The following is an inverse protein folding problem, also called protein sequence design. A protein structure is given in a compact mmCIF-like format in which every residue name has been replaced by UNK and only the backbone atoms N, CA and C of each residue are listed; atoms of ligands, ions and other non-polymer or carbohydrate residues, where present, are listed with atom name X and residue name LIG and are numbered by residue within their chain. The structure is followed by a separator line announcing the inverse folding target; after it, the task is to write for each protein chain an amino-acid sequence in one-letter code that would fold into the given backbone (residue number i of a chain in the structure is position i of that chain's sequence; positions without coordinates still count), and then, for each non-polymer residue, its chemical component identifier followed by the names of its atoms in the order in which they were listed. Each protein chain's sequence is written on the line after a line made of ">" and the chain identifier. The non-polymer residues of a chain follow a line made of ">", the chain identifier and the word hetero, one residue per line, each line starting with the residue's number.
data_IF_915739471754
#
_entry.id   IF_915739471754
#
_cell.length_a   1.000
_cell.length_b   1.000
_cell.length_c   1.000
_cell.angle_alpha   90.00
_cell.angle_beta   90.00
_cell.angle_gamma   90.00
#
_symmetry.space_group_name_H-M   'P 1'
#
loop_
_entity.id
_entity.type
_entity.pdbx_description
1 polymer ?
#
# COMPACT_ATOMS: atom_id res chain seq x y z
N UNK A 1 -0.45 3.32 -29.94
CA UNK A 1 -1.64 2.52 -29.16
C UNK A 1 -2.02 1.68 -30.42
N UNK A 2 -1.92 0.27 -30.60
CA UNK A 2 -2.25 -0.60 -31.48
C UNK A 2 -3.82 -1.12 -31.47
N UNK A 3 -4.55 -0.74 -32.77
CA UNK A 3 -5.70 -1.86 -32.82
C UNK A 3 -5.77 -3.06 -33.07
N UNK A 4 -6.43 -3.80 -32.14
CA UNK A 4 -5.72 -5.55 -32.41
C UNK A 4 -7.23 -5.57 -33.10
N UNK A 5 -7.57 -6.16 -34.47
CA UNK A 5 -9.15 -6.20 -34.84
C UNK A 5 -9.46 -7.60 -34.74
N UNK A 6 -8.81 -8.85 -34.23
CA UNK A 6 -9.33 -10.03 -33.44
C UNK A 6 -9.82 -9.79 -32.30
N UNK A 7 -9.54 -9.10 -31.89
CA UNK A 7 -10.39 -8.37 -30.18
C UNK A 7 -10.95 -6.91 -30.50
N UNK A 8 -11.21 -7.18 -30.91
CA UNK A 8 -11.60 -5.12 -31.72
C UNK A 8 -11.62 -4.21 -30.25
N UNK A 9 -10.18 -4.28 -29.67
CA UNK A 9 -9.56 -3.84 -28.37
C UNK A 9 -8.62 -2.78 -28.64
N UNK A 10 -8.59 -1.55 -28.34
CA UNK A 10 -7.02 -1.10 -28.39
C UNK A 10 -6.09 -1.18 -27.24
N UNK A 11 -5.01 -1.49 -27.88
CA UNK A 11 -4.11 -1.64 -26.67
C UNK A 11 -3.28 -0.47 -26.69
N UNK A 12 -3.47 0.39 -25.55
CA UNK A 12 -1.95 1.11 -25.25
C UNK A 12 -0.86 0.53 -24.85
N UNK A 13 0.17 1.28 -25.64
CA UNK A 13 1.46 0.17 -25.54
C UNK A 13 2.06 0.43 -24.03
N UNK A 14 2.68 -0.39 -23.07
CA UNK A 14 2.89 0.11 -21.62
C UNK A 14 3.86 1.42 -21.24
N UNK A 15 4.56 1.49 -22.58
CA UNK A 15 5.47 2.96 -22.45
C UNK A 15 4.33 4.11 -23.55
N UNK A 16 3.51 4.04 -23.43
CA UNK A 16 2.63 5.15 -24.31
C UNK A 16 2.50 6.48 -23.13
N UNK A 17 2.50 6.27 -21.75
CA UNK A 17 2.35 7.37 -20.78
C UNK A 17 3.95 7.81 -20.56
N UNK A 18 5.00 6.91 -21.17
CA UNK A 18 6.24 7.20 -20.61
C UNK A 18 6.88 7.84 -22.00
N UNK A 19 5.96 9.47 -22.04
CA UNK A 19 6.74 10.49 -22.82
C UNK A 19 7.74 11.16 -22.15
N UNK A 20 9.20 11.14 -22.98
CA UNK A 20 10.17 12.19 -22.66
C UNK A 20 9.79 13.01 -21.50
N UNK A 21 9.90 12.82 -20.47
CA UNK A 21 9.79 14.27 -19.40
C UNK A 21 11.20 15.04 -19.60
N UNK A 22 11.07 16.23 -20.71
CA UNK A 22 12.74 17.01 -20.86
C UNK A 22 12.32 17.67 -19.47
N UNK A 23 11.86 17.74 -18.39
CA UNK A 23 12.28 18.32 -17.33
C UNK A 23 12.55 17.50 -16.24
N UNK A 24 12.83 16.44 -16.55
CA UNK A 24 13.00 14.67 -15.18
C UNK A 24 13.67 15.38 -14.50
N UNK A 25 14.95 15.83 -14.68
CA UNK A 25 16.23 16.54 -14.09
C UNK A 25 15.97 17.95 -12.73
N UNK A 26 15.42 18.94 -13.69
CA UNK A 26 14.68 19.94 -13.08
C UNK A 26 13.88 19.57 -12.09
N UNK A 27 12.90 18.97 -11.97
CA UNK A 27 12.13 18.40 -11.06
C UNK A 27 12.46 17.40 -10.11
N UNK A 28 13.70 16.04 -10.42
CA UNK A 28 14.38 15.41 -9.52
C UNK A 28 15.13 16.78 -8.69
N UNK A 29 15.37 17.84 -8.82
CA UNK A 29 16.73 18.59 -8.29
C UNK A 29 15.82 18.95 -7.55
N UNK A 30 14.41 20.01 -7.88
CA UNK A 30 13.67 20.72 -7.33
C UNK A 30 12.90 19.76 -6.09
N UNK A 31 12.59 18.71 -6.41
CA UNK A 31 12.24 17.25 -5.57
C UNK A 31 13.42 17.14 -4.38
N UNK A 32 14.52 16.89 -4.31
CA UNK A 32 15.71 17.26 -3.50
C UNK A 32 16.11 18.36 -2.83
N UNK A 33 16.01 19.67 -3.25
CA UNK A 33 16.09 20.97 -2.48
C UNK A 33 14.63 20.94 -1.70
N UNK A 34 13.25 20.83 -2.24
CA UNK A 34 12.30 20.35 -1.40
C UNK A 34 12.78 19.47 0.07
N UNK A 35 12.89 18.45 -0.02
CA UNK A 35 13.77 17.29 0.95
C UNK A 35 14.69 18.40 1.82
N UNK A 36 15.74 18.55 1.63
CA UNK A 36 16.11 19.43 2.28
C UNK A 36 15.88 20.41 3.10
N UNK A 37 14.82 21.31 2.22
CA UNK A 37 14.71 22.55 3.19
C UNK A 37 13.07 22.48 4.36
N UNK A 38 12.59 20.88 4.52
CA UNK A 38 11.58 20.84 5.15
C UNK A 38 12.25 19.91 6.46
N UNK A 39 11.50 20.00 7.26
CA UNK A 39 11.63 20.27 9.03
C UNK A 39 10.76 18.81 8.86
N UNK A 40 9.45 17.97 8.40
CA UNK A 40 8.93 17.19 8.48
C UNK A 40 8.64 16.25 7.57
N UNK A 41 8.31 14.96 7.15
CA UNK A 41 8.26 14.05 5.86
C UNK A 41 6.98 13.56 6.16
N UNK A 42 5.83 13.31 5.33
CA UNK A 42 4.37 12.78 5.70
C UNK A 42 4.62 11.94 4.06
N UNK A 43 4.66 10.09 4.42
CA UNK A 43 4.69 9.63 3.65
C UNK A 43 3.69 9.05 3.30
N UNK A 44 3.01 8.90 1.92
CA UNK A 44 1.83 9.00 1.89
C UNK A 44 1.29 7.64 0.65
N UNK A 45 1.54 6.55 0.71
CA UNK A 45 1.67 5.26 -0.10
C UNK A 45 0.61 4.56 -0.50
N UNK A 46 0.55 3.88 -1.78
CA UNK A 46 -0.50 2.54 -2.56
C UNK A 46 0.68 1.67 -2.46
N UNK A 47 -0.61 1.16 -3.71
CA UNK A 47 -0.17 -0.36 -4.08
C UNK A 47 1.47 -0.34 -4.98
N UNK A 48 1.79 0.68 -5.60
CA UNK A 48 2.89 1.01 -6.76
C UNK A 48 3.71 1.18 -5.58
N UNK A 49 3.52 1.54 -4.18
CA UNK A 49 5.09 1.30 -3.44
C UNK A 49 5.62 -0.01 -3.34
N UNK A 50 4.71 -1.06 -3.25
CA UNK A 50 4.60 -2.51 -2.87
C UNK A 50 5.04 -3.21 -4.27
N UNK A 51 4.56 -2.95 -5.22
CA UNK A 51 4.66 -3.28 -6.59
C UNK A 51 5.73 -3.51 -7.06
N UNK A 52 6.89 -2.54 -6.39
CA UNK A 52 8.45 -2.55 -7.59
C UNK A 52 9.07 -3.29 -6.44
N UNK A 53 8.42 -4.11 -5.07
CA UNK A 53 9.33 -4.77 -4.12
C UNK A 53 8.75 -6.57 -5.15
N UNK A 54 8.05 -6.83 -5.63
CA UNK A 54 7.71 -8.15 -6.42
C UNK A 54 5.80 -8.20 -5.67
N UNK A 55 5.47 -7.21 -5.30
CA UNK A 55 4.13 -7.73 -4.83
C UNK A 55 3.50 -7.43 -5.76
N UNK A 56 2.32 -8.60 -6.23
CA UNK A 56 1.40 -8.45 -7.50
C UNK A 56 0.04 -7.33 -6.96
N UNK A 57 -0.27 -6.62 -8.01
CA UNK A 57 -1.35 -6.15 -7.83
C UNK A 57 -2.26 -6.40 -8.44
N UNK A 58 -3.00 -6.77 -6.57
CA UNK A 58 -4.44 -8.07 -6.73
C UNK A 58 -5.46 -6.95 -7.59
N UNK A 59 -5.53 -5.80 -7.87
CA UNK A 59 -7.21 -5.43 -8.08
C UNK A 59 -6.69 -5.30 -9.80
N UNK A 60 -5.89 -5.56 -10.08
CA UNK A 60 -5.68 -5.61 -11.60
C UNK A 60 -6.45 -6.77 -11.68
N UNK A 61 -7.43 -7.11 -12.79
CA UNK A 61 -8.01 -8.45 -12.78
C UNK A 61 -7.31 -9.35 -13.90
N UNK A 62 -6.60 -8.80 -14.74
CA UNK A 62 -5.60 -9.75 -15.11
C UNK A 62 -4.49 -10.59 -14.08
N UNK A 63 -3.97 -9.37 -13.27
CA UNK A 63 -2.46 -9.96 -12.62
C UNK A 63 -3.57 -10.97 -11.53
N UNK A 64 -5.06 -10.32 -11.45
CA UNK A 64 -5.64 -11.66 -9.70
C UNK A 64 -5.68 -12.56 -10.50
N UNK A 65 -6.38 -12.90 -11.89
CA UNK A 65 -6.31 -14.08 -12.34
C UNK A 65 -5.25 -15.31 -12.72
N UNK A 66 -3.95 -14.16 -12.83
CA UNK A 66 -2.91 -14.83 -12.97
C UNK A 66 -2.00 -15.93 -11.58
N UNK A 67 -2.19 -14.60 -11.30
CA UNK A 67 -1.74 -14.83 -9.45
C UNK A 67 -2.31 -16.11 -8.97
N UNK A 68 -3.67 -16.04 -8.89
CA UNK A 68 -4.81 -17.19 -8.27
C UNK A 68 -5.95 -18.02 -9.50
N UNK A 69 -5.13 -18.44 -10.65
CA UNK A 69 -6.17 -19.36 -11.50
C UNK A 69 -7.19 -20.22 -11.00
N UNK A 70 -7.13 -20.63 -9.79
CA UNK A 70 -8.21 -21.61 -9.35
C UNK A 70 -9.52 -20.07 -9.10
N UNK A 71 -9.09 -19.53 -8.21
CA UNK A 71 -10.28 -18.78 -8.24
C UNK A 71 -10.99 -18.27 -9.19
N UNK A 72 -10.35 -17.79 -10.72
CA UNK A 72 -10.78 -17.71 -12.29
C UNK A 72 -11.41 -18.43 -12.67
N UNK A 73 -11.23 -20.21 -12.55
CA UNK A 73 -11.91 -20.77 -12.55
C UNK A 73 -13.42 -21.37 -11.84
N UNK A 74 -13.36 -20.79 -11.02
CA UNK A 74 -14.35 -20.75 -9.87
C UNK A 74 -15.52 -19.49 -10.40
N UNK A 75 -15.01 -18.65 -11.20
CA UNK A 75 -15.64 -16.75 -11.08
C UNK A 75 -15.85 -16.21 -9.82
N UNK A 76 -14.51 -17.04 -8.95
CA UNK A 76 -13.86 -16.01 -7.88
C UNK A 76 -13.34 -15.03 -8.04
N UNK A 77 -14.08 -13.30 -8.05
CA UNK A 77 -13.52 -12.38 -8.27
C UNK A 77 -12.92 -11.64 -7.19
N UNK A 78 -11.70 -10.22 -7.65
CA UNK A 78 -11.47 -9.62 -6.58
C UNK A 78 -12.37 -9.32 -4.95
N UNK A 79 -13.56 -8.78 -5.72
CA UNK A 79 -14.37 -8.42 -5.10
C UNK A 79 -15.19 -9.48 -4.28
N UNK A 80 -15.32 -10.31 -4.52
CA UNK A 80 -16.33 -11.43 -3.79
C UNK A 80 -15.17 -12.04 -2.82
N UNK A 81 -13.85 -11.85 -3.06
CA UNK A 81 -12.70 -12.85 -2.67
C UNK A 81 -12.47 -11.57 -1.29
N UNK A 82 -12.49 -10.43 -1.94
CA UNK A 82 -12.20 -9.15 -0.74
C UNK A 82 -13.11 -8.77 0.14
N UNK A 83 -14.11 -9.31 0.32
CA UNK A 83 -15.65 -9.12 1.05
C UNK A 83 -15.51 -10.02 2.85
N UNK A 84 -16.04 -9.82 3.76
CA UNK A 84 -16.50 -10.75 5.07
C UNK A 84 -17.13 -12.00 4.16
N UNK A 85 -18.34 -12.24 3.32
CA UNK A 85 -18.57 -12.95 2.65
C UNK A 85 -18.02 -14.57 2.61
N UNK A 86 -16.94 -13.81 2.05
CA UNK A 86 -16.10 -15.28 1.54
C UNK A 86 -15.42 -16.20 2.34
N UNK A 87 -15.74 -15.68 3.63
CA UNK A 87 -15.20 -16.23 5.07
C UNK A 87 -16.26 -17.15 5.58
N UNK A 88 -17.27 -16.54 5.37
CA UNK A 88 -19.01 -17.61 5.29
C UNK A 88 -19.05 -18.33 4.47
N UNK A 89 -18.99 -18.66 2.70
CA UNK A 89 -19.09 -18.89 2.00
C UNK A 89 -18.02 -20.37 1.52
N UNK A 90 -16.94 -19.46 1.44
CA UNK A 90 -15.93 -20.34 0.79
C UNK A 90 -14.44 -19.99 1.92
N UNK A 91 -14.81 -20.55 3.05
CA UNK A 91 -13.43 -20.59 4.32
C UNK A 91 -12.67 -21.10 3.74
N UNK A 92 -12.10 -22.20 3.07
CA UNK A 92 -11.42 -22.47 3.18
C UNK A 92 -10.44 -22.19 1.86
N UNK A 93 -10.80 -21.45 0.78
CA UNK A 93 -10.71 -21.05 -0.18
C UNK A 93 -10.30 -19.91 0.08
N UNK A 94 -10.91 -18.92 1.17
CA UNK A 94 -10.81 -17.41 1.73
C UNK A 94 -9.14 -17.31 1.73
N UNK A 95 -9.35 -18.65 3.04
CA UNK A 95 -7.67 -18.95 4.09
C UNK A 95 -6.39 -19.03 3.07
N UNK A 96 -7.10 -20.15 1.79
CA UNK A 96 -5.83 -20.14 0.98
C UNK A 96 -5.61 -18.65 0.33
N UNK A 97 -6.16 -17.87 -0.31
CA UNK A 97 -5.76 -16.87 -0.98
C UNK A 97 -5.10 -15.88 0.34
N UNK A 98 -5.67 -15.51 1.38
CA UNK A 98 -4.70 -14.72 2.29
C UNK A 98 -4.15 -15.71 2.79
N UNK A 99 -3.69 -16.77 3.21
CA UNK A 99 -2.48 -17.65 3.67
C UNK A 99 -1.42 -16.91 2.36
N UNK A 100 -1.84 -17.62 1.46
CA UNK A 100 -0.71 -17.35 0.38
C UNK A 100 -0.34 -15.69 0.59
N UNK A 101 -1.03 -14.58 0.50
CA UNK A 101 -0.79 -13.45 0.89
C UNK A 101 -0.06 -12.88 1.54
N UNK A 102 -0.38 -14.15 2.77
CA UNK A 102 0.46 -13.50 3.66
C UNK A 102 1.84 -14.49 3.98
N UNK A 103 1.58 -15.36 3.35
CA UNK A 103 3.22 -15.89 3.20
C UNK A 103 4.14 -14.92 2.12
N UNK A 104 3.94 -14.33 1.12
CA UNK A 104 4.40 -13.81 0.61
C UNK A 104 5.04 -12.66 0.53
N UNK A 105 3.96 -11.48 1.40
CA UNK A 105 4.36 -10.45 2.24
C UNK A 105 5.11 -10.77 3.30
N UNK A 106 5.57 -12.12 4.17
CA UNK A 106 6.60 -12.11 4.84
C UNK A 106 7.80 -12.32 4.17
N UNK A 107 7.54 -13.20 2.83
CA UNK A 107 8.99 -13.44 2.18
C UNK A 107 9.60 -12.54 1.40
N UNK A 108 8.44 -11.50 0.56
CA UNK A 108 9.27 -10.57 0.22
C UNK A 108 9.68 -9.26 0.58
N UNK A 109 11.12 -9.00 0.18
CA UNK A 109 11.86 -7.96 1.01
C UNK A 109 11.30 -6.44 0.20
N UNK A 110 11.27 -5.50 0.95
CA UNK A 110 11.13 -4.03 0.43
C UNK A 110 12.29 -3.66 -0.30
N UNK A 111 12.08 -3.08 -1.55
CA UNK A 111 13.09 -2.26 -1.92
C UNK A 111 13.90 -1.12 -2.01
N UNK A 112 15.18 -0.69 -2.22
CA UNK A 112 15.98 0.24 -1.71
C UNK A 112 15.21 1.34 -0.96
N UNK A 113 14.08 1.91 -1.65
CA UNK A 113 12.79 3.16 -1.96
C UNK A 113 12.93 3.31 -0.46
N UNK A 114 12.45 2.12 0.39
CA UNK A 114 11.37 1.99 1.56
C UNK A 114 12.90 2.62 2.66
N UNK A 115 14.09 2.07 2.54
CA UNK A 115 15.54 2.63 3.45
C UNK A 115 15.41 4.02 3.00
N UNK A 116 15.71 4.24 1.94
CA UNK A 116 15.93 5.88 1.73
C UNK A 116 14.63 6.74 2.46
N UNK A 117 13.29 6.47 2.51
CA UNK A 117 12.27 7.25 2.64
C UNK A 117 12.87 7.35 4.83
N UNK A 118 13.07 6.06 4.87
CA UNK A 118 13.23 6.33 6.46
C UNK A 118 14.96 6.92 6.58
N UNK A 119 15.41 6.90 6.10
CA UNK A 119 17.14 7.98 6.35
C UNK A 119 16.70 9.09 6.27
N UNK A 120 15.63 10.12 4.95
CA UNK A 120 15.18 11.30 4.86
C UNK A 120 14.54 11.20 6.30
N UNK A 121 13.72 11.26 6.81
CA UNK A 121 13.08 10.97 7.80
C UNK A 121 13.45 11.17 8.84
N UNK A 122 14.57 10.31 9.22
CA UNK A 122 15.56 10.59 10.35
C UNK A 122 16.33 11.72 10.46
N UNK A 123 16.64 12.73 9.73
CA UNK A 123 17.95 13.33 9.08
C UNK A 123 16.39 15.20 9.63
N UNK A 124 15.57 14.78 9.08
CA UNK A 124 14.66 15.79 9.68
C UNK A 124 13.82 15.87 11.16
N UNK A 125 14.03 17.45 11.30
CA UNK A 125 13.67 17.83 13.26
C UNK A 125 12.55 16.91 13.33
N UNK A 126 11.81 16.88 12.82
CA UNK A 126 10.27 16.59 13.44
C UNK A 126 10.07 14.99 12.38
N UNK A 127 11.09 14.18 11.75
CA UNK A 127 10.95 13.09 11.73
C UNK A 127 10.43 12.76 10.48
N UNK A 128 9.35 11.53 10.46
CA UNK A 128 8.60 11.40 9.17
C UNK A 128 7.45 10.47 9.65
N UNK A 129 6.53 10.67 9.16
CA UNK A 129 5.34 9.72 8.94
C UNK A 129 4.37 8.92 8.44
N UNK A 130 4.20 7.56 8.20
CA UNK A 130 3.89 7.13 6.86
C UNK A 130 2.41 7.05 7.15
N UNK A 131 1.54 6.90 6.46
CA UNK A 131 0.04 7.21 5.96
C UNK A 131 -0.24 6.32 4.54
N UNK A 132 -0.62 4.84 4.47
CA UNK A 132 -0.85 4.32 3.72
C UNK A 132 -1.82 2.97 3.48
N UNK A 133 -2.12 2.53 2.52
CA UNK A 133 -3.69 1.99 2.10
C UNK A 133 -3.10 0.32 2.09
N UNK A 134 -1.27 0.16 2.17
CA UNK A 134 -1.10 -0.99 2.25
C UNK A 134 -1.11 -1.65 3.12
N UNK A 135 -1.26 -3.30 2.99
CA UNK A 135 -1.58 -3.99 4.31
C UNK A 135 -0.24 -5.08 4.42
N UNK A 136 0.77 -4.45 3.55
CA UNK A 136 1.94 -6.34 3.40
C UNK A 136 3.09 -5.72 4.46
N UNK A 137 2.89 -4.94 5.39
CA UNK A 137 3.79 -4.64 6.67
C UNK A 137 5.07 -4.63 5.81
N UNK A 138 5.65 -4.06 4.82
CA UNK A 138 6.84 -3.32 4.54
C UNK A 138 7.66 -2.66 5.07
N UNK A 139 6.78 -1.17 5.54
CA UNK A 139 7.15 -0.05 6.14
C UNK A 139 7.81 -0.45 7.63
N UNK A 140 6.90 -1.60 8.62
CA UNK A 140 7.66 -2.22 9.46
C UNK A 140 8.92 -3.17 9.41
N UNK A 141 9.33 -3.94 8.07
CA UNK A 141 10.19 -4.42 7.92
C UNK A 141 11.35 -3.44 7.57
N UNK A 142 11.35 -2.19 6.87
CA UNK A 142 11.93 -1.49 6.79
C UNK A 142 12.81 -0.55 8.22
N UNK A 143 11.95 -1.04 9.08
CA UNK A 143 12.26 -0.23 10.32
C UNK A 143 11.76 1.07 10.60
N UNK A 144 10.84 1.43 10.67
CA UNK A 144 9.80 2.80 10.40
C UNK A 144 9.52 2.21 11.75
N UNK A 145 8.90 2.95 12.63
CA UNK A 145 8.59 2.85 14.14
C UNK A 145 7.26 2.77 14.07
N UNK A 146 6.86 2.00 14.51
CA UNK A 146 5.13 1.61 15.19
C UNK A 146 4.62 2.68 15.04
N UNK A 147 4.53 3.29 15.87
CA UNK A 147 4.31 4.86 16.27
C UNK A 147 4.14 6.08 15.69
N UNK A 148 4.50 5.91 14.40
CA UNK A 148 5.05 6.28 13.23
C UNK A 148 4.54 5.88 11.68
N UNK A 149 3.29 5.21 11.81
CA UNK A 149 2.62 4.30 10.70
C UNK A 149 1.71 4.58 10.82
N UNK A 150 0.46 5.01 9.81
CA UNK A 150 -0.93 4.53 10.26
C UNK A 150 -1.57 3.49 8.34
N UNK A 151 -1.99 2.58 8.75
CA UNK A 151 -1.97 1.91 7.82
C UNK A 151 -3.68 1.63 8.10
N UNK A 152 -4.09 2.53 7.19
CA UNK A 152 -5.84 3.05 7.01
C UNK A 152 -6.93 1.68 6.35
N UNK A 153 -6.35 0.40 5.71
CA UNK A 153 -7.25 -0.59 5.25
C UNK A 153 -6.71 -1.62 6.19
N UNK A 154 -5.79 -1.30 7.90
CA UNK A 154 -5.43 -2.74 8.41
C UNK A 154 -4.44 -3.16 7.85
N UNK A 155 -3.88 -4.55 8.26
CA UNK A 155 -2.58 -5.30 8.12
C UNK A 155 -3.19 -6.57 8.11
N UNK A 156 -2.30 -7.54 7.07
CA UNK A 156 -2.60 -8.98 6.66
C UNK A 156 -1.93 -9.21 7.96
N UNK A 157 -0.53 -8.99 8.62
CA UNK A 157 -0.10 -9.41 10.09
C UNK A 157 -1.41 -9.35 10.95
N UNK A 158 -2.50 -9.25 11.08
CA UNK A 158 -3.49 -8.76 12.24
C UNK A 158 -4.56 -9.93 11.71
N UNK A 159 -5.13 -10.75 12.93
CA UNK A 159 -6.56 -11.56 12.93
C UNK A 159 -7.34 -10.48 13.60
N UNK A 160 -8.42 -10.84 13.29
CA UNK A 160 -9.76 -10.45 13.93
C UNK A 160 -10.91 -11.49 14.21
N UNK A 161 -12.22 -11.48 14.88
CA UNK A 161 -12.76 -12.49 14.60
C UNK A 161 -13.62 -11.99 13.88
N UNK A 162 -14.56 -13.04 13.49
CA UNK A 162 -15.59 -12.90 11.75
C UNK A 162 -16.75 -12.76 12.81
N UNK A 163 -17.10 -12.67 14.29
CA UNK A 163 -18.15 -12.44 14.88
C UNK A 163 -18.56 -11.68 15.59
N UNK A 164 -17.41 -10.42 15.61
CA UNK A 164 -17.01 -9.15 16.33
C UNK A 164 -17.42 -9.58 17.79
N UNK A 165 -17.09 -10.55 18.19
CA UNK A 165 -17.19 -11.00 19.84
C UNK A 165 -16.20 -9.70 20.83
N UNK A 166 -15.64 -8.76 20.21
CA UNK A 166 -15.35 -7.70 21.31
C UNK A 166 -13.41 -8.44 21.84
N UNK A 167 -12.91 -9.10 20.64
CA UNK A 167 -11.54 -9.70 20.69
C UNK A 167 -11.04 -8.84 20.41
N UNK A 168 -9.87 -7.82 20.66
CA UNK A 168 -8.74 -6.76 19.87
C UNK A 168 -8.27 -7.86 18.70
N UNK A 169 -7.77 -6.85 17.90
CA UNK A 169 -7.08 -7.73 16.72
C UNK A 169 -5.76 -8.25 17.38
N UNK A 170 -5.00 -9.29 16.75
CA UNK A 170 -3.92 -10.40 17.33
C UNK A 170 -2.87 -10.32 16.20
N UNK A 171 -2.15 -10.76 16.74
CA UNK A 171 -1.01 -11.07 15.69
C UNK A 171 -1.20 -12.35 14.72
N UNK A 172 -0.56 -12.79 14.03
CA UNK A 172 -0.57 -13.70 13.11
C UNK A 172 0.81 -14.42 13.45
N UNK A 173 1.56 -13.96 14.22
CA UNK A 173 3.09 -14.45 14.44
C UNK A 173 3.34 -16.15 14.48
N UNK A 174 2.17 -16.80 14.76
CA UNK A 174 1.72 -18.39 15.07
C UNK A 174 0.92 -18.61 14.05
N UNK A 175 0.63 -17.97 13.27
CA UNK A 175 -0.13 -18.55 12.29
C UNK A 175 0.84 -18.99 10.71
N UNK A 176 1.47 -20.42 10.69
CA UNK A 176 2.26 -20.75 9.43
C UNK A 176 1.17 -21.04 8.40
N UNK A 177 0.46 -20.20 7.50
CA UNK A 177 -0.05 -21.19 6.31
C UNK A 177 0.18 -21.89 5.63
N UNK A 178 -0.24 -23.03 5.63
CA UNK A 178 -0.04 -24.22 4.50
C UNK A 178 -1.55 -24.32 3.27
N UNK A 179 -1.08 -23.95 1.96
CA UNK A 179 -1.83 -23.86 1.15
C UNK A 179 -1.94 -24.79 0.03
N UNK A 180 -2.53 -25.61 -0.82
CA UNK A 180 -2.34 -26.12 -1.71
C UNK A 180 -2.56 -25.23 -3.08
N UNK A 181 -1.43 -25.17 -3.84
CA UNK A 181 -1.08 -24.16 -4.60
C UNK A 181 -2.31 -24.20 -6.05
N UNK A 182 -2.95 -25.30 -6.24
CA UNK A 182 -3.23 -26.09 -7.26
C UNK A 182 -4.86 -25.82 -7.29
N UNK A 183 -5.22 -25.56 -6.26
CA UNK A 183 -6.92 -25.27 -5.40
C UNK A 183 -6.83 -23.94 -4.78
N UNK A 184 -5.80 -23.28 -4.54
CA UNK A 184 -6.01 -22.32 -3.32
C UNK A 184 -7.10 -22.82 -2.44
N UNK A 185 -6.90 -23.83 -1.82
CA UNK A 185 -7.31 -24.36 -0.64
C UNK A 185 -6.30 -24.13 0.50
N UNK A 186 -6.89 -24.09 1.58
CA UNK A 186 -6.04 -24.03 3.71
C UNK A 186 -5.79 -25.44 3.67
N UNK A 187 -4.94 -25.89 4.08
CA UNK A 187 -4.67 -26.77 4.38
C UNK A 187 -4.69 -27.12 6.00
N UNK A 188 -5.40 -28.13 6.81
CA UNK A 188 -5.52 -28.38 7.68
C UNK A 188 -6.78 -27.38 8.64
N UNK A 189 -6.72 -27.53 10.03
CA UNK A 189 -7.39 -26.62 10.72
C UNK A 189 -7.15 -24.95 10.34
N UNK A 190 -8.75 -24.03 10.46
CA UNK A 190 -8.60 -23.19 9.91
C UNK A 190 -8.17 -22.17 11.35
N UNK A 191 -7.64 -20.53 10.99
CA UNK A 191 -7.83 -20.10 12.50
C UNK A 191 -9.05 -19.58 12.64
N UNK A 192 -9.04 -19.60 14.25
CA UNK A 192 -9.99 -19.27 15.09
C UNK A 192 -9.80 -18.02 16.16
N UNK A 193 -10.98 -17.58 16.48
CA UNK A 193 -10.50 -16.54 17.45
C UNK A 193 -10.65 -17.05 18.96
N UNK A 194 -9.45 -16.76 19.86
CA UNK A 194 -9.14 -17.17 20.55
C UNK A 194 -10.04 -16.79 22.24
N UNK A 195 -10.75 -15.94 22.08
CA UNK A 195 -11.84 -15.87 23.07
C UNK A 195 -13.24 -16.81 22.63
N UNK A 196 -13.79 -16.55 21.89
CA UNK A 196 -15.35 -17.46 21.63
C UNK A 196 -14.97 -18.54 20.58
N UNK A 197 -13.82 -19.06 19.97
CA UNK A 197 -14.18 -19.86 19.03
C UNK A 197 -14.27 -20.14 17.39
N UNK A 198 -14.77 -18.70 17.58
CA UNK A 198 -15.57 -18.50 15.42
C UNK A 198 -14.23 -18.40 14.98
N UNK A 199 -14.69 -18.44 13.36
CA UNK A 199 -13.63 -18.16 12.53
C UNK A 199 -12.83 -17.40 12.87
N UNK A 200 -11.47 -17.15 12.51
CA UNK A 200 -10.44 -15.66 12.49
C UNK A 200 -10.97 -15.17 10.90
N UNK A 201 -10.58 -14.29 10.66
CA UNK A 201 -10.41 -13.33 9.65
C UNK A 201 -8.99 -12.25 9.52
N UNK A 202 -7.96 -12.05 8.54
CA UNK A 202 -7.17 -11.10 8.61
C UNK A 202 -7.85 -9.66 8.83
N UNK A 203 -7.54 -9.22 10.04
CA UNK A 203 -7.69 -7.73 10.40
C UNK A 203 -7.30 -6.52 9.05
N UNK A 204 -8.08 -6.77 7.97
CA UNK A 204 -7.81 -6.15 6.77
C UNK A 204 -9.86 -4.99 6.62
N UNK A 205 -9.91 -3.84 6.15
CA UNK A 205 -10.79 -3.07 5.65
C UNK A 205 -11.21 -3.87 4.60
N UNK A 206 -12.39 -4.65 4.49
CA UNK A 206 -12.30 -5.50 3.41
C UNK A 206 -14.22 -4.88 2.34
N UNK A 207 -14.04 -5.04 1.17
CA UNK A 207 -15.47 -4.56 0.75
C UNK A 207 -16.87 -5.03 1.29
N UNK A 208 -17.38 -3.83 2.10
CA UNK A 208 -18.86 -3.61 2.46
C UNK A 208 -18.69 -4.70 3.82
N UNK A 209 -17.45 -4.27 4.50
CA UNK A 209 -17.22 -4.66 5.90
C UNK A 209 -17.42 -3.76 7.32
N UNK A 210 -18.96 -4.23 7.66
CA UNK A 210 -19.62 -3.47 8.69
C UNK A 210 -18.99 -4.08 10.09
N UNK A 211 -18.29 -5.16 10.03
CA UNK A 211 -17.84 -6.05 10.97
C UNK A 211 -16.32 -5.69 10.87
N UNK A 212 -15.38 -4.79 10.44
CA UNK A 212 -14.03 -4.93 10.68
C UNK A 212 -14.44 -4.33 11.99
N UNK A 213 -12.91 -4.75 12.63
CA UNK A 213 -12.42 -3.63 13.79
C UNK A 213 -11.80 -2.94 13.58
N UNK A 214 -11.74 -1.46 13.71
CA UNK A 214 -10.40 -0.61 13.47
C UNK A 214 -9.89 -0.15 14.63
N UNK A 215 -10.06 -0.70 15.83
CA UNK A 215 -9.52 -0.36 16.94
C UNK A 215 -7.95 0.31 17.00
N UNK A 216 -6.92 -0.71 16.47
CA UNK A 216 -5.60 -0.69 16.18
C UNK A 216 -5.33 0.66 14.88
N UNK A 217 -5.93 0.65 14.23
CA UNK A 217 -6.11 1.78 12.75
C UNK A 217 -6.42 3.14 13.51
N UNK A 218 -7.28 3.07 14.66
CA UNK A 218 -7.65 4.35 15.00
C UNK A 218 -7.01 4.93 15.74
N UNK A 219 -6.26 3.73 16.60
CA UNK A 219 -4.97 4.44 17.70
C UNK A 219 -3.94 4.80 16.39
N UNK A 220 -3.87 4.49 15.82
CA UNK A 220 -2.51 4.98 14.77
C UNK A 220 -3.04 6.20 14.04
N UNK A 221 -4.41 6.22 13.50
CA UNK A 221 -5.00 7.46 13.37
C UNK A 221 -4.56 8.69 14.31
N UNK A 222 -4.98 8.64 15.32
CA UNK A 222 -4.88 9.44 16.68
C UNK A 222 -3.23 10.10 16.68
N UNK A 223 -2.66 8.85 16.80
CA UNK A 223 -0.90 9.34 16.70
C UNK A 223 -0.56 10.26 15.37
N UNK A 224 -1.01 10.12 14.16
CA UNK A 224 -0.71 11.06 13.02
C UNK A 224 -1.38 12.14 13.32
N UNK A 225 -3.18 12.38 13.94
CA UNK A 225 -3.03 13.39 14.30
C UNK A 225 -2.48 14.75 14.83
N UNK A 226 -2.17 13.72 15.84
CA UNK A 226 -1.35 14.06 17.08
C UNK A 226 0.21 15.15 16.74
N UNK A 227 0.82 13.94 15.65
CA UNK A 227 1.62 14.93 14.69
C UNK A 227 1.69 15.93 13.73
N UNK A 228 0.28 15.91 13.01
CA UNK A 228 0.04 16.78 12.51
C UNK A 228 -0.30 18.10 13.04
N UNK A 229 -0.99 18.44 14.36
CA UNK A 229 -0.81 19.06 14.93
C UNK A 229 0.48 19.45 15.35
N UNK A 230 1.71 18.81 15.54
CA UNK A 230 3.21 19.66 15.58
C UNK A 230 3.54 19.92 14.41
N UNK A 231 2.99 19.51 13.37
CA UNK A 231 3.81 19.73 12.03
C UNK A 231 2.61 19.81 11.14
N UNK A 232 2.03 21.12 10.98
CA UNK A 232 0.71 21.33 9.81
C UNK A 232 0.74 21.35 8.70
N UNK A 233 2.54 21.56 7.88
CA UNK A 233 2.81 21.66 6.73
C UNK A 233 3.82 20.79 6.35
N UNK A 234 3.89 19.36 6.48
CA UNK A 234 4.97 18.85 6.26
C UNK A 234 4.81 18.53 4.36
N UNK A 235 6.08 18.27 3.66
CA UNK A 235 6.53 18.22 2.73
C UNK A 235 5.73 16.61 2.89
N UNK A 236 5.06 16.23 1.64
CA UNK A 236 4.11 15.04 1.34
C UNK A 236 4.78 14.63 -0.14
N UNK A 237 5.40 12.95 0.26
CA UNK A 237 5.96 11.97 -1.32
C UNK A 237 4.30 11.35 -0.93
N UNK A 238 3.87 11.29 -2.11
CA UNK A 238 2.66 10.52 -2.93
C UNK A 238 3.26 9.16 -3.42
N UNK A 239 3.21 7.96 -3.64
CA UNK A 239 3.75 6.99 -4.13
C UNK A 239 2.97 5.88 -4.39
N UNK A 240 3.19 5.90 -5.35
CA UNK A 240 2.00 4.53 -5.82
C UNK A 240 0.49 5.06 -5.69
N UNK A 241 0.38 5.69 -5.68
CA UNK A 241 -1.30 6.17 -5.05
C UNK A 241 -2.20 5.74 -6.98
N UNK A 242 -2.69 5.27 -6.92
CA UNK A 242 -3.85 5.09 -8.19
C UNK A 242 -5.40 5.84 -8.00
N UNK A 243 -5.95 6.20 -8.71
CA UNK A 243 -7.36 6.95 -8.82
C UNK A 243 -8.45 5.60 -8.79
N UNK A 244 -8.16 4.40 -8.83
CA UNK A 244 -9.24 3.50 -8.55
C UNK A 244 -9.33 3.20 -7.05
N UNK A 245 -8.40 3.71 -5.76
CA UNK A 245 -8.39 3.66 -4.71
C UNK A 245 -8.28 4.88 -4.24
N UNK A 246 -9.13 6.25 -4.20
CA UNK A 246 -8.84 7.30 -3.57
C UNK A 246 -8.66 7.95 -2.51
N UNK A 247 -8.35 6.88 -2.00
CA UNK A 247 -8.13 6.98 -0.07
C UNK A 247 -6.89 7.92 0.04
N UNK A 248 -6.07 7.46 -0.58
CA UNK A 248 -4.36 8.34 -0.30
C UNK A 248 -4.48 9.62 -1.02
N UNK A 249 -5.08 9.50 -2.22
CA UNK A 249 -5.04 10.84 -2.92
C UNK A 249 -6.33 11.57 -2.20
N UNK A 250 -7.43 11.03 -1.67
CA UNK A 250 -8.14 12.58 -0.29
C UNK A 250 -6.88 12.91 0.28
N UNK A 251 -6.37 11.84 0.95
CA UNK A 251 -5.69 12.62 2.49
C UNK A 251 -4.46 13.14 1.75
N UNK A 252 -3.55 13.05 0.73
CA UNK A 252 -2.76 14.19 0.18
C UNK A 252 -3.32 15.39 -0.40
N UNK A 253 -4.29 15.39 -1.64
CA UNK A 253 -5.04 16.56 -1.24
C UNK A 253 -5.77 17.46 -0.17
N UNK A 254 -5.82 16.56 0.87
CA UNK A 254 -6.33 17.24 2.38
C UNK A 254 -5.05 18.06 2.64
N UNK A 255 -4.16 17.63 2.57
CA UNK A 255 -2.75 18.17 2.92
C UNK A 255 -2.35 19.48 2.37
N UNK A 256 -2.89 19.17 0.68
CA UNK A 256 -2.51 20.31 0.03
C UNK A 256 -2.68 21.51 0.08
N UNK A 257 -4.43 21.25 0.46
CA UNK A 257 -5.12 22.38 0.77
C UNK A 257 -4.58 23.17 2.24
N UNK A 258 -4.15 22.22 3.22
CA UNK A 258 -3.38 22.89 4.56
C UNK A 258 -1.79 23.50 4.03
N UNK A 259 -1.69 23.41 2.91
CA UNK A 259 -0.28 24.40 2.21
C UNK A 259 1.00 23.23 2.06
N UNK A 260 0.59 22.10 2.15
CA UNK A 260 1.88 21.33 2.13
C UNK A 260 1.91 21.28 1.03
N UNK A 261 3.74 20.98 0.82
CA UNK A 261 4.44 20.80 -0.82
C UNK A 261 4.23 19.32 -0.99
N UNK A 262 4.04 19.17 -2.74
CA UNK A 262 3.17 17.63 -2.92
C UNK A 262 4.61 17.66 -3.86
N UNK A 263 4.93 16.10 -3.73
CA UNK A 263 5.85 15.12 -4.54
C UNK A 263 5.21 14.21 -4.70
N UNK A 264 4.78 13.88 -6.27
CA UNK A 264 3.78 12.74 -6.43
C UNK A 264 4.81 11.96 -7.46
N UNK A 265 5.23 10.52 -7.36
CA UNK A 265 5.45 9.46 -7.80
C UNK A 265 4.64 8.41 -7.69
N UNK A 266 4.40 8.26 -9.57
CA UNK A 266 3.30 7.27 -9.92
C UNK A 266 3.83 7.13 -11.54
N UNK A 267 3.63 5.82 -11.61
CA UNK A 267 3.88 5.55 -13.05
C UNK A 267 3.25 5.62 -13.94
N UNK A 268 1.56 5.64 -13.94
CA UNK A 268 0.87 6.36 -14.57
C UNK A 268 -0.19 6.85 -13.66
N UNK A 269 -0.72 8.29 -14.06
CA UNK A 269 -1.67 8.86 -13.34
C UNK A 269 -0.66 9.75 -12.74
N UNK A 270 0.74 10.70 -13.15
CA UNK A 270 1.20 11.17 -12.52
C UNK A 270 0.37 12.67 -12.37
N UNK A 271 -0.03 13.20 -13.36
CA UNK A 271 -0.49 14.32 -13.18
C UNK A 271 -1.38 14.76 -12.38
N UNK A 272 -1.22 15.47 -12.02
CA UNK A 272 -2.15 16.39 -10.94
C UNK A 272 -2.33 18.14 -11.44
N UNK A 273 -1.92 18.37 -12.20
CA UNK A 273 -2.00 19.67 -12.75
C UNK A 273 -1.89 20.70 -11.86
N UNK A 274 -1.14 20.73 -11.17
CA UNK A 274 -0.81 22.17 -10.17
C UNK A 274 0.90 22.80 -10.30
N UNK A 275 0.75 23.97 -10.69
CA UNK A 275 2.27 24.50 -11.16
C UNK A 275 3.56 24.64 -9.40
N UNK A 276 2.76 24.54 -8.46
CA UNK A 276 3.57 24.24 -6.83
C UNK A 276 4.01 22.64 -6.75
N UNK A 277 3.37 21.96 -7.62
CA UNK A 277 4.02 20.59 -6.94
C UNK A 277 4.75 19.96 -8.19
N UNK A 278 5.47 18.66 -7.87
CA UNK A 278 6.28 17.95 -8.29
C UNK A 278 5.57 16.79 -8.85
N UNK A 279 5.94 16.01 -10.09
CA UNK A 279 5.09 15.23 -10.24
C UNK A 279 6.54 14.36 -11.60
N UNK A 280 6.49 13.14 -11.05
CA UNK A 280 7.49 11.83 -11.47
C UNK A 280 6.38 10.69 -12.12
N UNK A 281 6.40 10.73 -13.29
CA UNK A 281 6.02 9.46 -13.90
C UNK A 281 6.96 8.59 -14.16
N UNK A 282 7.64 7.95 -12.88
CA UNK A 282 8.56 6.64 -12.41
C UNK A 282 7.80 5.95 -11.68
N UNK A 283 8.50 4.86 -11.50
CA UNK A 283 8.31 3.65 -10.27
C UNK A 283 8.66 4.50 -9.40
N UNK A 284 8.59 3.83 -8.25
CA UNK A 284 8.61 3.78 -6.71
C UNK A 284 10.18 4.19 -6.30
N UNK A 285 10.97 3.13 -6.64
CA UNK A 285 12.50 2.45 -6.39
C UNK A 285 13.11 3.50 -6.96
N UNK A 286 13.12 3.40 -8.76
CA UNK A 286 13.58 4.30 -9.54
C UNK A 286 13.50 6.18 -8.96
N UNK A 287 12.25 6.62 -8.85
CA UNK A 287 11.88 7.74 -8.60
C UNK A 287 12.92 8.37 -7.23
N UNK A 288 12.75 7.33 -6.30
CA UNK A 288 13.11 7.66 -4.81
C UNK A 288 15.19 7.87 -5.08
N UNK A 289 15.90 7.06 -6.01
CA UNK A 289 17.03 6.60 -6.11
C UNK A 289 17.17 7.76 -6.90
N UNK A 290 16.94 8.11 -7.79
CA UNK A 290 17.01 9.79 -9.08
C UNK A 290 16.80 10.40 -8.33
N UNK A 291 16.27 10.72 -7.33
CA UNK A 291 16.32 12.16 -5.97
C UNK A 291 16.98 11.90 -5.15
N UNK A 292 17.66 10.90 -4.69
CA UNK A 292 18.45 10.16 -3.59
C UNK A 292 20.31 10.85 -4.09
N UNK A 293 20.16 10.95 -5.71
CA UNK A 293 21.36 11.59 -6.34
C UNK A 293 21.32 12.81 -6.31
N UNK A 294 20.66 13.59 -6.36
CA UNK A 294 20.65 15.14 -5.94
C UNK A 294 20.87 15.47 -4.64
N UNK A 295 20.62 14.61 -3.30
CA UNK A 295 20.92 14.92 -2.07
C UNK A 295 22.38 14.68 -1.66
N UNK A 296 22.81 15.85 -1.31
CA UNK A 296 24.24 15.88 -0.56
C UNK A 296 24.28 14.96 0.19
N UNK A 297 24.90 13.79 -0.58
CA UNK A 297 26.41 12.32 0.17
C UNK A 297 26.53 13.22 1.34
N UNK A 298 25.80 12.76 2.20
CA UNK A 298 25.91 13.10 4.10
C UNK A 298 27.57 12.94 4.10
N UNK A 299 28.37 13.95 5.11
CA UNK A 299 29.14 13.55 5.85
C UNK A 299 28.48 13.27 7.43
#
# INVERSE_FOLDING_TARGET
>A
MDYHADTDTWHIHPNADRQTDYLLADKLQRAAHLLQGSSALMIATGEGMAADSGLPDLRDAATFSHTWPALARQGLGFEKMTSPQAFDEHPATAWGMYGQRLNLCRTTEPHAGYTLLRQWGQRMPHGCFVFTSNADGHFHKAGFPAARIYECLGSIHRLQCTTACGAHPWQTGRLHPQVDSATLEWQGDLPHCPRCGALARPNLLMIDDGQWNPIRSTQQRMLLDMWLDSTPSPLVLEIGASRAVATVRNFTRRMQRRGSPLIRINLHEANIHNPGDIELALEAKEALEAIATHLPQGG
#
